data_IF_480263629429
#
_entry.id   IF_480263629429
#
_cell.length_a   1.000
_cell.length_b   1.000
_cell.length_c   1.000
_cell.angle_alpha   90.00
_cell.angle_beta   90.00
_cell.angle_gamma   90.00
#
_symmetry.space_group_name_H-M   'P 1'
#
loop_
_entity.id
_entity.type
_entity.pdbx_description
1 polymer ?
#
# COMPACT_ATOMS: atom_id res chain seq x y z
N UNK A 1 -41.36 34.83 37.32
CA UNK A 1 -40.08 34.51 37.55
C UNK A 1 -39.77 34.00 36.33
N UNK A 2 -38.48 33.89 36.33
CA UNK A 2 -37.76 33.79 34.87
C UNK A 2 -37.61 32.22 34.67
N UNK A 3 -37.64 32.34 32.82
CA UNK A 3 -37.23 31.05 32.46
C UNK A 3 -36.34 30.23 32.86
N UNK A 4 -34.78 30.44 33.32
CA UNK A 4 -34.05 30.16 33.81
C UNK A 4 -34.25 29.73 35.23
N UNK A 5 -35.01 30.00 36.47
CA UNK A 5 -35.28 29.46 37.53
C UNK A 5 -36.37 28.10 37.46
N UNK A 6 -36.79 28.08 36.46
CA UNK A 6 -37.94 26.91 36.42
C UNK A 6 -36.85 25.63 35.59
N UNK A 7 -36.05 25.99 34.62
CA UNK A 7 -35.25 24.97 34.37
C UNK A 7 -34.50 24.41 35.68
N UNK A 8 -33.37 25.42 36.56
CA UNK A 8 -32.68 25.21 37.63
C UNK A 8 -33.65 24.44 38.77
N UNK A 9 -34.60 24.33 38.63
CA UNK A 9 -35.91 23.50 39.46
C UNK A 9 -36.03 22.31 39.19
N UNK A 10 -35.98 21.73 37.64
CA UNK A 10 -36.39 20.53 37.39
C UNK A 10 -35.32 19.88 37.50
N UNK A 11 -33.64 20.25 38.09
CA UNK A 11 -32.37 19.75 37.65
C UNK A 11 -31.74 19.71 36.59
N UNK A 12 -32.14 21.22 35.88
CA UNK A 12 -31.37 21.76 34.73
C UNK A 12 -30.89 21.02 33.56
N UNK A 13 -29.41 20.28 33.35
CA UNK A 13 -28.86 19.51 32.58
C UNK A 13 -28.84 18.25 33.23
N UNK A 14 -29.25 17.67 33.29
CA UNK A 14 -29.57 16.05 34.21
C UNK A 14 -28.60 14.92 33.51
N UNK A 15 -28.29 14.01 34.45
CA UNK A 15 -27.22 13.38 34.41
C UNK A 15 -28.12 12.47 33.07
N UNK A 16 -28.97 12.53 32.61
CA UNK A 16 -29.46 11.69 31.09
C UNK A 16 -29.45 12.47 30.07
N UNK A 17 -29.12 13.94 30.69
CA UNK A 17 -28.72 14.71 28.76
C UNK A 17 -27.56 14.72 29.03
N UNK A 18 -26.74 14.87 30.21
CA UNK A 18 -25.08 14.55 29.99
C UNK A 18 -24.75 13.28 28.98
N UNK A 19 -25.32 12.01 29.54
CA UNK A 19 -25.01 10.47 29.25
C UNK A 19 -25.34 10.80 27.60
N UNK A 20 -26.56 11.41 27.16
CA UNK A 20 -26.87 11.28 25.93
C UNK A 20 -26.52 12.25 25.24
N UNK A 21 -25.83 13.28 25.68
CA UNK A 21 -25.05 14.32 24.63
C UNK A 21 -22.87 13.50 24.69
N UNK A 22 -22.68 12.72 25.67
CA UNK A 22 -21.50 12.01 25.55
C UNK A 22 -21.97 11.06 24.39
N UNK A 23 -23.29 9.91 24.33
CA UNK A 23 -23.11 9.06 23.65
C UNK A 23 -23.10 9.54 22.23
N UNK A 24 -24.34 10.49 21.56
CA UNK A 24 -23.97 11.55 20.67
C UNK A 24 -22.65 11.76 19.98
N UNK A 25 -21.99 12.61 20.80
CA UNK A 25 -20.59 12.75 20.44
C UNK A 25 -19.77 11.66 20.31
N UNK A 26 -19.26 10.68 21.25
CA UNK A 26 -18.86 9.13 20.13
C UNK A 26 -19.21 8.59 19.17
N UNK A 27 -20.74 8.73 19.40
CA UNK A 27 -20.64 8.06 17.44
C UNK A 27 -20.45 9.27 16.70
N UNK A 28 -20.75 10.55 16.91
CA UNK A 28 -20.02 11.54 15.95
C UNK A 28 -18.69 11.81 15.52
N UNK A 29 -18.16 11.50 16.69
CA UNK A 29 -16.65 11.72 16.61
C UNK A 29 -15.81 10.42 15.59
N UNK A 30 -16.65 8.91 16.02
CA UNK A 30 -15.71 7.97 15.38
C UNK A 30 -15.63 8.11 13.80
N UNK A 31 -16.95 8.77 13.31
CA UNK A 31 -17.32 9.05 11.62
C UNK A 31 -15.94 9.49 11.29
N UNK A 32 -15.61 11.08 11.60
CA UNK A 32 -14.56 11.25 10.89
C UNK A 32 -13.22 10.84 10.77
N UNK A 33 -12.60 9.85 12.13
CA UNK A 33 -11.64 9.02 12.98
C UNK A 33 -11.69 8.14 11.41
N UNK A 34 -12.75 7.18 10.82
CA UNK A 34 -12.98 6.34 10.01
C UNK A 34 -12.40 6.78 8.96
N UNK A 35 -12.89 7.65 8.22
CA UNK A 35 -13.08 8.56 7.09
C UNK A 35 -11.37 8.90 6.99
N UNK A 36 -10.99 9.58 8.03
CA UNK A 36 -9.05 9.75 8.13
C UNK A 36 -8.15 8.24 8.30
N UNK A 37 -8.72 7.25 8.76
CA UNK A 37 -8.16 5.94 8.49
C UNK A 37 -7.75 5.69 7.56
N UNK A 38 -8.40 5.93 5.93
CA UNK A 38 -8.30 4.95 5.09
C UNK A 38 -6.68 6.05 4.01
N UNK A 39 -6.51 7.36 4.58
CA UNK A 39 -5.36 8.12 3.99
C UNK A 39 -4.45 7.21 4.63
N UNK A 40 -4.41 6.79 5.77
CA UNK A 40 -2.92 6.54 6.46
C UNK A 40 -2.68 4.54 6.23
N UNK A 41 -4.00 4.31 5.64
CA UNK A 41 -3.87 2.88 5.11
C UNK A 41 -3.87 2.16 3.66
N UNK A 42 -4.50 3.24 2.49
CA UNK A 42 -4.27 3.01 1.10
C UNK A 42 -2.99 3.18 0.97
N UNK A 43 -1.80 3.62 1.32
CA UNK A 43 -0.73 3.82 1.06
C UNK A 43 -0.32 2.44 0.94
N UNK A 44 0.51 2.06 -0.53
CA UNK A 44 0.99 1.32 -0.98
C UNK A 44 2.66 1.55 -1.47
N UNK A 45 3.61 1.17 -0.99
CA UNK A 45 4.60 1.21 -1.42
C UNK A 45 5.52 1.43 -2.94
N UNK A 46 6.21 1.38 -3.31
CA UNK A 46 7.12 1.00 -4.90
C UNK A 46 7.15 -0.60 -4.29
N UNK A 47 6.58 -1.44 -5.41
CA UNK A 47 7.09 -2.90 -5.17
C UNK A 47 7.20 -2.97 -6.18
N UNK A 48 7.83 -4.76 -6.53
CA UNK A 48 7.93 -5.05 -7.61
C UNK A 48 7.67 -6.73 -7.58
N UNK A 49 7.78 -7.73 -8.48
CA UNK A 49 7.54 -9.21 -8.18
C UNK A 49 8.95 -9.61 -7.53
N UNK A 50 8.82 -10.61 -6.56
CA UNK A 50 9.85 -11.29 -5.98
C UNK A 50 10.28 -12.72 -6.99
N UNK A 51 11.71 -11.96 -7.16
CA UNK A 51 13.09 -12.39 -7.91
C UNK A 51 13.55 -13.93 -7.06
N UNK A 52 12.95 -14.06 -6.09
CA UNK A 52 14.37 -15.13 -4.68
C UNK A 52 14.02 -15.94 -5.32
N UNK A 53 12.97 -16.76 -5.88
CA UNK A 53 13.00 -17.96 -6.43
C UNK A 53 14.31 -18.06 -7.15
N UNK A 54 13.75 -17.45 -8.19
CA UNK A 54 15.09 -17.82 -9.54
C UNK A 54 16.87 -17.36 -9.31
N UNK A 55 17.10 -16.78 -8.06
CA UNK A 55 18.01 -17.00 -7.37
C UNK A 55 18.31 -17.72 -6.55
N UNK A 56 17.38 -18.71 -5.72
CA UNK A 56 17.67 -19.46 -5.42
C UNK A 56 18.18 -21.30 -6.40
N UNK A 57 17.37 -21.23 -7.35
CA UNK A 57 17.55 -22.06 -8.27
C UNK A 57 18.95 -21.85 -8.95
N UNK A 58 19.90 -20.83 -8.90
CA UNK A 58 20.67 -20.73 -9.55
C UNK A 58 20.59 -19.99 -10.76
N UNK A 59 19.45 -19.26 -11.19
CA UNK A 59 19.32 -18.92 -12.58
C UNK A 59 20.17 -17.61 -13.26
N UNK A 60 20.29 -17.09 -12.22
CA UNK A 60 21.26 -15.62 -12.38
C UNK A 60 22.46 -15.75 -12.46
N UNK A 61 23.11 -16.93 -12.08
CA UNK A 61 24.85 -16.85 -11.89
C UNK A 61 25.15 -15.89 -11.14
N UNK A 62 25.67 -15.17 -11.40
CA UNK A 62 27.06 -14.08 -11.35
C UNK A 62 26.34 -12.44 -11.63
N UNK A 63 25.31 -12.55 -11.19
CA UNK A 63 25.16 -11.19 -11.82
C UNK A 63 24.28 -10.00 -10.28
N UNK A 64 24.59 -8.93 -11.26
CA UNK A 64 24.77 -7.91 -9.45
C UNK A 64 22.75 -7.72 -9.74
N UNK A 65 22.31 -7.36 -8.34
CA UNK A 65 21.32 -7.16 -7.92
C UNK A 65 20.14 -6.10 -9.40
N UNK A 66 20.89 -5.03 -9.58
CA UNK A 66 20.09 -4.36 -10.46
C UNK A 66 20.27 -4.75 -12.13
N UNK A 67 20.65 -5.84 -12.74
CA UNK A 67 20.52 -6.73 -13.34
C UNK A 67 19.79 -7.94 -13.84
N UNK A 68 19.84 -8.49 -11.89
CA UNK A 68 18.42 -9.31 -12.21
C UNK A 68 17.28 -8.80 -12.17
N UNK A 69 17.49 -7.48 -11.62
CA UNK A 69 15.98 -6.99 -11.51
C UNK A 69 15.35 -6.41 -13.69
N UNK A 70 16.53 -5.86 -14.32
CA UNK A 70 16.71 -5.92 -15.73
C UNK A 70 15.99 -6.55 -16.30
N UNK A 71 16.79 -7.94 -16.32
CA UNK A 71 16.20 -9.57 -16.83
C UNK A 71 15.14 -9.91 -16.06
N UNK A 72 13.83 -9.32 -15.76
CA UNK A 72 13.45 -10.14 -14.72
C UNK A 72 12.44 -9.40 -14.82
N UNK A 73 12.36 -8.37 -14.71
CA UNK A 73 10.84 -7.45 -14.64
C UNK A 73 10.57 -6.45 -15.42
N UNK A 74 10.05 -6.24 -16.65
CA UNK A 74 9.98 -5.21 -17.41
C UNK A 74 9.70 -3.66 -16.70
N UNK A 75 10.75 -2.80 -17.23
CA UNK A 75 10.35 -1.59 -17.13
C UNK A 75 9.28 -0.96 -17.66
N UNK A 76 8.83 0.34 -17.51
CA UNK A 76 7.56 1.04 -17.41
C UNK A 76 7.72 2.03 -18.35
N UNK A 77 7.04 3.19 -18.91
CA UNK A 77 7.48 4.31 -19.66
C UNK A 77 8.14 5.12 -18.96
N UNK A 78 8.56 5.55 -17.54
CA UNK A 78 9.26 5.99 -17.11
C UNK A 78 10.61 5.82 -16.44
N UNK A 79 10.80 4.15 -16.91
CA UNK A 79 12.20 3.79 -16.38
C UNK A 79 12.01 3.20 -15.23
N UNK A 80 11.18 2.61 -14.25
CA UNK A 80 11.05 2.32 -13.14
C UNK A 80 10.53 0.88 -13.46
N UNK A 81 10.96 -0.44 -12.58
CA UNK A 81 10.20 -1.64 -12.52
C UNK A 81 9.11 -1.74 -12.49
N UNK A 82 7.75 -2.37 -13.56
CA UNK A 82 6.66 -2.49 -13.45
C UNK A 82 6.06 -3.46 -12.24
N UNK A 83 5.49 -3.21 -11.44
CA UNK A 83 4.64 -3.37 -9.58
C UNK A 83 4.36 -4.60 -9.97
N UNK A 84 3.51 -5.28 -10.95
CA UNK A 84 2.52 -5.91 -10.66
C UNK A 84 3.10 -7.31 -11.27
N UNK A 85 3.79 -6.87 -12.69
CA UNK A 85 4.28 -7.96 -13.81
C UNK A 85 5.78 -8.36 -13.91
N UNK A 86 5.93 -9.50 -14.32
CA UNK A 86 7.65 -10.08 -14.69
C UNK A 86 7.50 -10.55 -15.94
N UNK A 87 8.69 -10.92 -16.67
CA UNK A 87 8.64 -11.62 -17.85
C UNK A 87 8.51 -12.77 -17.47
N UNK A 88 7.70 -14.24 -18.51
CA UNK A 88 7.54 -15.33 -17.63
C UNK A 88 9.07 -15.88 -17.72
N UNK A 89 10.02 -15.65 -17.99
CA UNK A 89 11.52 -16.15 -17.94
C UNK A 89 12.58 -14.85 -18.09
N UNK A 90 13.74 -15.24 -17.30
CA UNK A 90 15.03 -14.51 -17.84
C UNK A 90 15.65 -14.01 -18.92
N UNK A 91 15.06 -12.07 -19.03
CA UNK A 91 15.47 -11.96 -20.63
C UNK A 91 16.82 -11.49 -20.48
N UNK A 92 17.87 -12.68 -20.57
CA UNK A 92 19.12 -12.01 -20.44
C UNK A 92 20.12 -11.18 -21.68
N UNK A 93 19.28 -11.21 -22.58
CA UNK A 93 19.36 -10.21 -23.50
C UNK A 93 19.37 -8.66 -23.66
N UNK A 94 18.60 -8.44 -22.75
CA UNK A 94 18.03 -6.86 -21.91
C UNK A 94 19.45 -6.42 -21.54
N UNK A 95 21.00 -7.09 -21.35
CA UNK A 95 21.96 -6.35 -20.52
C UNK A 95 22.83 -6.13 -21.29
N UNK A 96 22.85 -6.72 -22.90
CA UNK A 96 23.50 -6.61 -24.08
C UNK A 96 23.26 -5.43 -24.95
N UNK A 97 21.97 -4.58 -24.68
CA UNK A 97 21.27 -3.81 -25.14
C UNK A 97 20.70 -4.59 -27.17
N UNK A 98 20.52 -5.37 -27.00
CA UNK A 98 19.75 -5.89 -28.14
C UNK A 98 18.27 -5.32 -27.71
N UNK A 99 17.79 -4.34 -28.52
CA UNK A 99 16.56 -3.89 -28.91
C UNK A 99 15.29 -4.98 -29.86
N UNK A 100 15.67 -6.19 -29.12
CA UNK A 100 14.73 -7.03 -29.87
C UNK A 100 13.40 -6.61 -29.77
N UNK A 101 12.58 -6.50 -31.20
CA UNK A 101 11.64 -5.59 -31.29
C UNK A 101 10.29 -6.97 -30.85
N UNK A 102 10.60 -8.45 -30.08
CA UNK A 102 9.68 -9.49 -29.96
C UNK A 102 8.86 -9.04 -28.90
N UNK A 103 7.81 -9.46 -28.75
CA UNK A 103 6.65 -8.99 -27.45
C UNK A 103 7.49 -9.92 -26.64
N UNK A 104 8.25 -9.28 -25.34
CA UNK A 104 8.64 -10.12 -24.37
C UNK A 104 6.97 -10.72 -23.70
N UNK A 105 7.42 -12.06 -23.09
CA UNK A 105 6.09 -13.06 -22.68
C UNK A 105 6.19 -12.26 -21.16
N UNK A 106 5.14 -11.26 -21.26
CA UNK A 106 4.67 -10.46 -19.56
C UNK A 106 3.95 -11.52 -18.98
N UNK A 107 3.98 -11.54 -17.35
CA UNK A 107 3.03 -12.07 -16.75
C UNK A 107 2.68 -11.74 -15.45
N UNK A 108 1.78 -11.94 -14.48
CA UNK A 108 1.84 -11.43 -13.34
C UNK A 108 2.71 -12.46 -12.45
N UNK A 109 2.89 -11.64 -11.36
CA UNK A 109 3.84 -11.90 -10.06
C UNK A 109 3.87 -13.42 -9.68
N UNK A 110 4.05 -14.05 -9.56
CA UNK A 110 3.81 -16.10 -9.33
C UNK A 110 4.23 -15.87 -8.35
N UNK A 111 5.37 -15.55 -7.30
CA UNK A 111 5.94 -15.57 -6.12
C UNK A 111 5.94 -14.37 -5.23
N UNK A 112 4.47 -13.72 -5.64
CA UNK A 112 4.23 -12.45 -4.56
C UNK A 112 4.69 -11.22 -4.87
N UNK A 113 5.11 -10.33 -4.47
CA UNK A 113 6.03 -9.20 -4.27
C UNK A 113 7.15 -8.57 -3.15
N UNK A 114 8.08 -8.10 -3.51
CA UNK A 114 9.10 -7.50 -2.46
C UNK A 114 8.58 -5.81 -2.56
N UNK A 115 8.01 -5.77 -1.26
CA UNK A 115 8.41 -3.57 -1.09
C UNK A 115 9.56 -3.05 -0.76
N UNK A 116 9.37 -2.14 -1.47
CA UNK A 116 10.88 -0.87 -0.38
C UNK A 116 10.51 -0.60 0.59
N UNK A 117 10.80 -0.80 1.87
CA UNK A 117 10.57 -0.42 3.27
C UNK A 117 11.73 0.88 3.59
N UNK A 118 11.64 1.49 2.40
CA UNK A 118 12.35 3.28 2.57
C UNK A 118 11.66 4.09 3.45
N UNK A 119 10.45 4.35 2.56
CA UNK A 119 9.26 4.82 3.48
C UNK A 119 8.72 4.57 4.33
N UNK A 120 8.04 2.94 4.04
CA UNK A 120 6.86 2.66 5.43
C UNK A 120 7.73 1.08 6.25
N UNK A 121 7.90 1.46 7.07
CA UNK A 121 8.63 -0.47 7.46
C UNK A 121 7.48 -1.40 7.36
N UNK A 122 6.43 -1.15 7.17
CA UNK A 122 5.34 -2.47 7.11
C UNK A 122 3.87 -1.40 6.67
N UNK A 123 3.51 -2.08 5.55
CA UNK A 123 2.09 -1.83 5.24
C UNK A 123 0.96 -2.35 5.94
N UNK A 124 -0.27 -2.82 6.18
CA UNK A 124 -1.17 -3.50 6.99
C UNK A 124 -2.13 -4.20 5.85
#
# INVERSE_FOLDING_TARGET
>A
MKFEDLITEINGFGRFQKMLLCISFVGRFTIPCHLLLSNFIAAIPSHHCDISFLDAEGIFGNLSREQKLTVSIPAQDDGTPASCHMFSYPQFHLLTNSSSSAELPVVQCQNGWEYDNSTFISTL
#
